data_IF_626035218773
#
_entry.id   IF_626035218773
#
_cell.length_a   1.000
_cell.length_b   1.000
_cell.length_c   1.000
_cell.angle_alpha   90.00
_cell.angle_beta   90.00
_cell.angle_gamma   90.00
#
_symmetry.space_group_name_H-M   'P 1'
#
loop_
_entity.id
_entity.type
_entity.pdbx_description
1 polymer ?
#
# COMPACT_ATOMS: atom_id res chain seq x y z
N UNK A 1 -12.67 -19.70 -39.71
CA UNK A 1 -12.95 -20.19 -38.86
C UNK A 1 -11.12 -20.48 -38.00
N UNK A 2 -11.18 -20.01 -37.39
CA UNK A 2 -10.20 -19.92 -35.62
C UNK A 2 -8.38 -20.14 -36.44
N UNK A 3 -7.69 -19.21 -36.74
CA UNK A 3 -7.47 -18.28 -35.14
C UNK A 3 -6.35 -18.65 -34.33
N UNK A 4 -5.17 -18.51 -33.84
CA UNK A 4 -4.35 -18.70 -32.75
C UNK A 4 -3.45 -19.67 -32.85
N UNK A 5 -2.03 -19.86 -32.40
CA UNK A 5 -1.36 -19.17 -31.75
C UNK A 5 -0.12 -18.88 -31.83
N UNK A 6 0.92 -18.09 -32.60
CA UNK A 6 2.49 -17.70 -32.80
C UNK A 6 2.22 -16.33 -31.46
N UNK A 7 3.14 -17.13 -30.03
CA UNK A 7 4.01 -15.73 -29.46
C UNK A 7 4.51 -16.67 -28.51
N UNK A 8 5.98 -16.48 -27.91
CA UNK A 8 6.97 -16.88 -26.85
C UNK A 8 7.93 -17.97 -26.82
N UNK A 9 8.70 -17.83 -27.79
CA UNK A 9 9.47 -18.52 -27.77
C UNK A 9 11.01 -17.24 -26.82
N UNK A 10 10.96 -17.43 -25.62
CA UNK A 10 12.25 -16.30 -24.88
C UNK A 10 12.49 -17.30 -23.55
N UNK A 11 13.82 -17.74 -23.73
CA UNK A 11 14.98 -17.71 -22.82
C UNK A 11 14.47 -19.02 -21.61
N UNK A 12 14.28 -19.88 -21.91
CA UNK A 12 14.17 -20.94 -20.91
C UNK A 12 15.66 -21.93 -20.14
N UNK A 13 16.60 -21.40 -21.17
CA UNK A 13 17.90 -21.95 -20.96
C UNK A 13 18.73 -21.29 -19.95
N UNK A 14 17.99 -20.25 -19.03
CA UNK A 14 18.67 -19.98 -17.97
C UNK A 14 18.16 -19.97 -16.56
N UNK A 15 17.20 -20.71 -16.58
CA UNK A 15 16.11 -21.44 -14.96
C UNK A 15 16.98 -22.76 -14.33
N UNK A 16 17.05 -22.17 -13.47
CA UNK A 16 17.11 -23.20 -11.91
C UNK A 16 16.04 -23.66 -10.91
N UNK A 17 16.18 -24.82 -10.74
CA UNK A 17 14.61 -25.40 -10.55
C UNK A 17 15.36 -25.41 -8.61
N UNK A 18 14.59 -24.60 -7.62
CA UNK A 18 14.79 -24.76 -6.51
C UNK A 18 13.47 -25.27 -5.72
N UNK A 19 13.52 -26.11 -4.55
CA UNK A 19 12.33 -26.60 -3.75
C UNK A 19 12.80 -25.81 -2.28
N UNK A 20 11.61 -25.04 -2.17
CA UNK A 20 11.16 -23.89 -1.15
C UNK A 20 10.17 -24.62 -0.34
N UNK A 21 10.71 -24.44 1.04
CA UNK A 21 9.75 -24.96 2.15
C UNK A 21 9.49 -23.51 2.70
N UNK A 22 8.12 -23.11 3.18
CA UNK A 22 7.43 -22.18 3.50
C UNK A 22 7.62 -22.41 5.16
N UNK A 23 8.18 -21.76 6.30
CA UNK A 23 8.67 -21.53 7.41
C UNK A 23 7.83 -21.74 8.36
N UNK A 24 6.24 -21.38 8.46
CA UNK A 24 4.98 -21.48 8.61
C UNK A 24 4.22 -22.79 9.09
N UNK A 25 4.09 -23.00 7.60
CA UNK A 25 3.12 -24.07 7.48
C UNK A 25 4.02 -25.64 6.66
N UNK A 26 5.05 -25.06 6.51
CA UNK A 26 6.07 -26.25 5.99
C UNK A 26 5.47 -27.03 4.53
N UNK A 27 4.52 -25.84 3.98
CA UNK A 27 4.15 -26.74 2.56
C UNK A 27 5.73 -26.34 1.40
N UNK A 28 5.62 -27.44 0.65
CA UNK A 28 6.81 -27.22 0.11
C UNK A 28 6.16 -26.68 -1.56
N UNK A 29 6.99 -25.94 -2.52
CA UNK A 29 6.72 -25.75 -3.95
C UNK A 29 8.55 -25.76 -4.76
N UNK A 30 8.00 -25.80 -5.71
CA UNK A 30 9.65 -26.44 -6.39
C UNK A 30 9.32 -24.49 -7.37
N UNK A 31 10.07 -23.91 -7.56
CA UNK A 31 10.47 -22.90 -7.84
C UNK A 31 11.73 -22.78 -9.39
N UNK A 32 10.93 -22.12 -10.33
CA UNK A 32 11.97 -21.87 -11.38
C UNK A 32 12.39 -20.46 -11.55
N UNK A 33 14.02 -20.37 -10.88
CA UNK A 33 14.99 -18.90 -10.44
C UNK A 33 16.12 -18.69 -11.67
N UNK A 34 15.89 -17.35 -12.36
CA UNK A 34 16.61 -17.42 -13.28
C UNK A 34 18.16 -17.16 -12.68
N UNK A 35 19.01 -17.84 -13.15
CA UNK A 35 20.85 -18.14 -12.43
C UNK A 35 20.92 -17.30 -12.54
N UNK A 36 20.85 -15.54 -13.20
CA UNK A 36 21.41 -14.51 -13.39
C UNK A 36 20.63 -13.47 -11.97
N UNK A 37 19.62 -13.81 -11.29
CA UNK A 37 19.53 -12.91 -10.07
C UNK A 37 20.28 -13.58 -8.88
N UNK A 38 20.95 -14.92 -8.73
CA UNK A 38 21.51 -15.40 -7.68
C UNK A 38 23.20 -14.82 -7.79
N UNK A 39 23.45 -14.78 -9.22
CA UNK A 39 25.02 -14.80 -9.33
C UNK A 39 25.84 -12.85 -9.10
N UNK A 40 24.50 -12.45 -8.66
CA UNK A 40 24.57 -10.59 -8.52
C UNK A 40 25.28 -10.74 -6.68
N UNK A 41 24.87 -11.11 -5.81
CA UNK A 41 25.38 -11.18 -4.69
C UNK A 41 26.95 -12.08 -4.10
N UNK A 42 27.15 -11.36 -3.57
CA UNK A 42 28.69 -11.43 -3.18
C UNK A 42 28.91 -13.02 -2.01
N UNK A 43 27.22 -13.15 -1.81
CA UNK A 43 27.44 -14.40 -0.71
C UNK A 43 26.29 -14.96 -0.38
N UNK A 44 25.06 -14.52 -0.43
CA UNK A 44 24.08 -14.76 -0.16
C UNK A 44 22.51 -13.69 -0.69
N UNK A 45 21.70 -14.59 -1.83
CA UNK A 45 20.62 -14.02 -2.75
C UNK A 45 19.49 -13.72 -1.67
N UNK A 46 18.75 -12.74 -1.46
CA UNK A 46 17.81 -12.94 -0.64
C UNK A 46 16.05 -12.77 -1.83
N UNK A 47 15.32 -13.72 -1.57
CA UNK A 47 14.69 -13.89 -2.48
C UNK A 47 13.14 -13.82 -1.69
N UNK A 48 12.21 -13.04 -2.11
CA UNK A 48 11.43 -12.87 -1.54
C UNK A 48 9.89 -13.08 -2.39
N UNK A 49 9.64 -14.41 -1.12
CA UNK A 49 8.23 -15.13 -1.24
C UNK A 49 6.73 -14.98 -1.40
N UNK A 50 6.20 -14.92 -2.27
CA UNK A 50 4.76 -13.70 -1.78
C UNK A 50 4.01 -14.90 -1.36
N UNK A 51 2.66 -14.15 -0.70
CA UNK A 51 1.85 -15.09 -0.56
C UNK A 51 1.08 -15.51 -1.74
N UNK A 52 0.48 -16.81 -1.33
CA UNK A 52 0.02 -17.86 -2.91
C UNK A 52 1.05 -17.89 -4.01
N UNK A 53 2.63 -17.42 -3.83
CA UNK A 53 3.13 -18.27 -4.96
C UNK A 53 3.45 -20.07 -3.94
N UNK A 54 3.78 -19.72 -2.89
CA UNK A 54 3.42 -20.88 -1.91
C UNK A 54 2.85 -21.81 -1.87
N UNK A 55 2.08 -21.16 -1.20
CA UNK A 55 1.19 -20.93 0.17
C UNK A 55 0.54 -19.43 0.32
N UNK A 56 -0.31 -19.55 1.58
CA UNK A 56 -1.04 -18.23 1.76
C UNK A 56 0.01 -17.33 3.08
N UNK A 57 1.00 -17.96 3.10
CA UNK A 57 2.42 -17.22 3.39
C UNK A 57 3.10 -16.87 2.90
N UNK A 58 4.02 -15.50 3.59
CA UNK A 58 4.69 -14.75 2.75
C UNK A 58 6.01 -15.01 3.59
N UNK A 59 7.14 -14.83 3.11
CA UNK A 59 8.30 -15.74 3.74
C UNK A 59 9.77 -14.92 2.53
N UNK A 60 10.53 -15.18 3.03
CA UNK A 60 12.03 -14.54 2.55
C UNK A 60 12.70 -16.01 2.39
N UNK A 61 13.12 -16.14 1.16
CA UNK A 61 14.28 -17.49 0.95
C UNK A 61 16.08 -17.25 0.61
N UNK A 62 17.09 -16.99 1.40
CA UNK A 62 18.45 -16.91 1.51
C UNK A 62 18.52 -18.10 0.13
N UNK A 63 19.08 -17.68 -0.54
CA UNK A 63 19.62 -19.01 -1.23
C UNK A 63 21.38 -18.32 -1.85
N UNK A 64 22.19 -19.26 -1.72
CA UNK A 64 23.39 -19.45 -2.08
C UNK A 64 23.95 -19.64 -3.88
N UNK A 65 25.43 -19.47 -4.22
CA UNK A 65 25.29 -19.81 -5.47
C UNK A 65 25.41 -20.69 -6.26
N UNK A 66 25.39 -21.80 -4.98
CA UNK A 66 24.89 -23.15 -5.59
C UNK A 66 23.40 -23.58 -5.45
N UNK A 67 22.44 -23.04 -5.69
CA UNK A 67 21.21 -22.82 -5.81
C UNK A 67 20.51 -23.58 -4.06
N UNK A 68 21.74 -23.27 -3.39
CA UNK A 68 21.25 -24.43 -2.01
C UNK A 68 20.52 -23.15 -1.17
N UNK A 69 19.25 -23.10 -0.54
CA UNK A 69 18.53 -22.83 0.49
C UNK A 69 19.62 -22.65 2.11
N UNK A 70 20.09 -21.41 2.45
CA UNK A 70 20.75 -21.36 3.47
C UNK A 70 19.72 -21.36 4.72
N UNK A 71 18.86 -20.87 4.52
CA UNK A 71 17.64 -20.08 5.63
C UNK A 71 16.56 -19.56 4.88
N UNK A 72 15.53 -18.77 6.45
CA UNK A 72 14.06 -18.48 5.32
C UNK A 72 14.19 -17.39 6.42
N UNK A 73 13.22 -16.16 6.40
CA UNK A 73 13.02 -15.52 7.28
C UNK A 73 11.65 -15.26 6.85
N UNK A 74 10.78 -15.35 8.18
CA UNK A 74 9.24 -15.15 8.27
C UNK A 74 9.54 -13.42 8.03
N UNK A 75 8.17 -13.72 7.16
CA UNK A 75 7.83 -11.73 6.95
C UNK A 75 6.68 -11.38 8.07
N UNK A 76 7.14 -10.45 9.08
CA UNK A 76 5.94 -10.68 10.19
C UNK A 76 4.24 -9.96 9.37
N UNK A 77 4.62 -8.95 8.05
CA UNK A 77 3.84 -8.80 7.42
C UNK A 77 4.10 -8.08 5.85
N UNK A 78 3.06 -8.90 4.98
CA UNK A 78 3.16 -8.76 3.67
C UNK A 78 2.27 -7.60 3.04
N UNK A 79 2.57 -6.62 2.26
CA UNK A 79 2.28 -5.63 1.77
C UNK A 79 2.06 -6.24 0.01
N UNK A 80 1.93 -7.24 -0.09
CA UNK A 80 1.50 -7.40 -1.66
C UNK A 80 -0.03 -7.03 -2.09
N UNK A 81 -0.88 -6.66 -1.64
CA UNK A 81 -2.52 -6.22 -1.27
C UNK A 81 -2.22 -4.44 -0.65
N UNK A 82 -2.08 -3.53 -1.15
CA UNK A 82 -2.20 -2.12 -0.34
C UNK A 82 -3.79 -1.48 -0.85
N UNK A 83 -4.78 -2.92 -0.43
CA UNK A 83 -6.49 -2.42 -0.27
C UNK A 83 -6.63 -2.97 1.07
N UNK A 84 -6.43 -2.37 2.04
CA UNK A 84 -6.87 -2.54 3.27
C UNK A 84 -8.58 -2.13 3.58
N UNK A 85 -9.43 -3.13 3.52
CA UNK A 85 -10.55 -2.96 4.25
C UNK A 85 -10.76 -3.56 5.66
N UNK A 86 -11.78 -3.09 6.50
CA UNK A 86 -12.26 -3.69 7.86
C UNK A 86 -11.46 -3.78 8.88
N UNK A 87 -11.75 -2.44 9.65
CA UNK A 87 -11.69 -3.10 10.95
C UNK A 87 -12.36 -3.34 11.59
N UNK A 88 -12.48 -4.78 12.31
CA UNK A 88 -13.78 -5.43 13.05
C UNK A 88 -14.70 -4.44 13.58
N UNK A 89 -14.28 -3.37 13.84
CA UNK A 89 -15.19 -2.15 15.23
C UNK A 89 -15.91 -1.44 14.17
N UNK A 90 -16.40 -1.35 13.06
CA UNK A 90 -17.01 -0.25 12.14
C UNK A 90 -18.67 0.13 12.98
N UNK A 91 -18.69 1.35 13.30
CA UNK A 91 -19.92 2.06 13.92
C UNK A 91 -21.15 1.56 12.43
N UNK A 92 -22.29 1.58 12.41
CA UNK A 92 -23.00 0.90 11.86
C UNK A 92 -23.53 2.41 10.34
N UNK A 93 -23.05 3.26 10.88
CA UNK A 93 -23.22 4.13 9.72
C UNK A 93 -21.92 4.09 8.92
N UNK A 94 -20.60 3.86 8.82
CA UNK A 94 -19.19 3.81 8.08
C UNK A 94 -19.68 2.45 7.26
N UNK A 95 -20.39 1.50 7.83
CA UNK A 95 -20.37 0.44 6.77
C UNK A 95 -20.98 0.36 5.57
N UNK A 96 -22.19 1.34 5.92
CA UNK A 96 -23.33 1.95 4.96
C UNK A 96 -22.25 2.86 4.02
N UNK A 97 -21.95 3.84 4.32
CA UNK A 97 -20.93 4.53 3.91
C UNK A 97 -19.58 4.13 3.31
N UNK A 98 -19.53 3.34 3.10
CA UNK A 98 -18.12 2.84 2.50
C UNK A 98 -18.65 1.43 1.35
N UNK A 99 -19.92 1.48 1.40
CA UNK A 99 -20.85 0.29 0.49
C UNK A 99 -21.03 1.15 -0.61
N UNK A 100 -21.28 2.56 -0.42
CA UNK A 100 -21.95 3.71 -1.58
C UNK A 100 -21.11 3.67 -2.60
N UNK A 101 -21.91 3.72 -4.02
CA UNK A 101 -21.38 3.37 -5.41
C UNK A 101 -20.27 4.68 -5.21
N UNK A 102 -20.56 6.23 -4.58
CA UNK A 102 -20.28 7.67 -4.54
C UNK A 102 -18.92 7.13 -3.34
N UNK A 103 -18.79 6.35 -2.29
CA UNK A 103 -17.39 6.22 -2.04
C UNK A 103 -16.26 5.21 -2.58
N UNK A 104 -17.12 4.43 -3.60
CA UNK A 104 -16.12 3.82 -4.87
C UNK A 104 -15.46 4.90 -5.99
N UNK A 105 -16.15 5.78 -6.32
CA UNK A 105 -15.71 6.98 -6.99
C UNK A 105 -14.68 7.82 -6.24
N UNK A 106 -14.58 8.10 -5.10
CA UNK A 106 -14.02 8.87 -3.84
C UNK A 106 -12.72 8.15 -3.77
N UNK A 107 -12.72 6.86 -3.76
CA UNK A 107 -11.30 5.79 -4.05
C UNK A 107 -10.53 6.00 -5.23
N UNK A 108 -11.56 5.77 -6.50
CA UNK A 108 -11.06 5.77 -7.90
C UNK A 108 -10.16 7.38 -7.84
N UNK A 109 -10.71 8.42 -7.80
CA UNK A 109 -10.29 9.90 -7.76
C UNK A 109 -8.73 9.60 -6.48
N UNK A 110 -8.60 9.51 -5.67
CA UNK A 110 -7.47 8.87 -4.97
C UNK A 110 -6.69 8.02 -5.60
N UNK A 111 -7.32 6.68 -6.12
CA UNK A 111 -6.11 6.56 -6.86
C UNK A 111 -5.10 6.78 -7.96
N UNK A 112 -6.32 7.54 -8.90
CA UNK A 112 -5.83 8.36 -10.05
C UNK A 112 -4.97 9.71 -10.05
N UNK A 113 -4.66 10.12 -8.58
CA UNK A 113 -4.34 11.13 -7.76
C UNK A 113 -3.14 10.79 -7.98
N UNK A 114 -2.61 9.47 -7.18
CA UNK A 114 -1.59 9.22 -6.81
C UNK A 114 -0.33 8.83 -8.05
N UNK A 115 0.89 9.35 -8.04
CA UNK A 115 1.90 9.79 -9.12
C UNK A 115 3.60 9.54 -8.39
N UNK A 116 4.48 8.90 -8.84
CA UNK A 116 5.53 8.21 -8.56
C UNK A 116 6.18 10.04 -8.30
N UNK A 117 5.96 10.95 -9.09
CA UNK A 117 6.72 12.02 -9.51
C UNK A 117 6.42 12.89 -8.15
N UNK A 118 4.90 13.59 -7.88
CA UNK A 118 4.28 14.26 -6.67
C UNK A 118 3.63 13.60 -5.93
N UNK A 119 2.69 13.10 -6.05
CA UNK A 119 1.43 12.75 -4.68
C UNK A 119 1.79 10.52 -4.56
N UNK A 120 2.65 10.78 -3.81
CA UNK A 120 3.52 9.39 -3.33
C UNK A 120 2.37 8.37 -2.65
N UNK A 121 1.09 9.27 -2.57
CA UNK A 121 -0.35 8.32 -1.39
C UNK A 121 -1.02 9.59 -1.11
N UNK A 122 -2.25 8.33 -1.39
CA UNK A 122 -3.49 8.97 -0.47
C UNK A 122 -4.03 7.96 0.77
N UNK A 123 -5.14 8.94 1.48
CA UNK A 123 -5.69 7.81 2.23
C UNK A 123 -6.78 8.65 3.01
N UNK A 124 -8.12 7.87 3.24
CA UNK A 124 -9.18 8.53 4.30
C UNK A 124 -9.26 7.50 5.26
N UNK A 125 -9.45 8.17 6.03
CA UNK A 125 -9.93 8.07 7.80
C UNK A 125 -10.85 8.70 8.41
N UNK A 126 -11.34 7.73 9.38
CA UNK A 126 -12.29 8.20 10.61
C UNK A 126 -11.89 9.27 11.19
N UNK A 127 -13.51 10.35 11.77
CA UNK A 127 -12.00 11.30 12.70
C UNK A 127 -12.05 10.58 14.10
N UNK A 128 -12.12 9.81 14.18
CA UNK A 128 -10.90 8.72 15.20
C UNK A 128 -9.81 7.93 14.80
N UNK A 129 -9.14 8.28 13.63
CA UNK A 129 -7.85 7.24 12.66
C UNK A 129 -8.55 5.99 12.64
N UNK A 130 -9.83 5.74 12.09
CA UNK A 130 -9.79 4.39 11.92
C UNK A 130 -9.16 4.50 9.82
N UNK A 131 -8.61 3.50 9.30
CA UNK A 131 -8.84 3.35 8.06
C UNK A 131 -9.89 2.90 7.03
N UNK A 132 -10.50 4.01 6.13
CA UNK A 132 -11.25 3.47 5.59
C UNK A 132 -10.88 3.44 3.70
N UNK A 133 -9.69 3.93 3.41
CA UNK A 133 -8.74 3.84 2.23
C UNK A 133 -7.52 4.34 2.63
N UNK A 134 -6.11 4.21 2.00
CA UNK A 134 -4.85 4.31 2.20
C UNK A 134 -4.02 3.58 0.82
N UNK A 135 -3.41 4.19 0.02
CA UNK A 135 -2.82 4.11 -0.48
C UNK A 135 -0.85 4.08 -0.13
N UNK A 136 -1.09 4.51 0.88
CA UNK A 136 -0.09 5.84 2.22
C UNK A 136 1.20 4.31 2.04
N UNK A 137 2.77 4.64 2.66
CA UNK A 137 3.71 3.78 3.06
C UNK A 137 3.33 3.08 4.13
N UNK A 138 3.47 2.10 4.55
CA UNK A 138 3.46 1.85 6.34
C UNK A 138 3.75 2.67 7.09
N UNK A 139 4.78 2.69 7.47
CA UNK A 139 5.60 3.80 8.36
C UNK A 139 4.89 5.33 8.21
N UNK A 140 4.74 5.66 7.30
CA UNK A 140 3.69 6.94 7.42
C UNK A 140 1.94 6.97 7.50
N UNK A 141 1.68 5.26 7.12
CA UNK A 141 -0.02 4.83 7.65
C UNK A 141 -0.22 4.96 9.15
N UNK A 142 0.94 4.42 9.75
CA UNK A 142 1.09 4.14 11.46
C UNK A 142 0.89 5.40 12.10
N UNK A 143 2.28 6.13 11.38
CA UNK A 143 2.27 7.33 12.63
C UNK A 143 0.96 8.52 11.96
N UNK A 144 0.42 8.50 11.00
CA UNK A 144 -0.91 8.72 10.47
C UNK A 144 -2.22 8.21 11.73
N UNK A 145 -2.35 7.46 12.06
CA UNK A 145 -3.59 6.83 12.41
C UNK A 145 -3.57 7.44 13.69
N UNK A 146 -1.73 7.32 14.26
CA UNK A 146 -1.59 7.48 15.63
C UNK A 146 -1.70 9.30 16.15
N UNK A 147 -1.63 10.05 15.22
CA UNK A 147 -2.14 10.84 15.18
C UNK A 147 -3.00 11.72 15.40
N UNK A 148 -4.08 11.22 14.87
CA UNK A 148 -5.39 11.05 14.70
C UNK A 148 -5.99 10.54 15.76
N UNK A 149 -6.01 9.14 16.22
CA UNK A 149 -6.21 9.17 17.81
C UNK A 149 -5.23 9.80 18.52
N UNK A 150 -4.67 9.91 18.86
CA UNK A 150 -4.30 11.63 19.97
C UNK A 150 -5.06 12.53 19.77
N UNK A 151 -5.70 13.13 18.63
CA UNK A 151 -6.48 14.16 18.23
C UNK A 151 -7.84 13.98 19.09
N UNK A 152 -8.26 12.95 18.52
CA UNK A 152 -9.40 12.69 19.21
C UNK A 152 -9.45 12.39 20.39
N UNK A 153 -8.57 11.47 20.83
CA UNK A 153 -8.69 11.60 22.65
C UNK A 153 -8.09 13.00 23.70
N UNK A 154 -7.43 13.57 22.83
CA UNK A 154 -7.45 15.45 23.56
C UNK A 154 -8.34 16.49 22.40
N UNK A 155 -9.13 15.57 22.81
CA UNK A 155 -10.42 16.52 21.95
C UNK A 155 -9.74 18.20 21.26
N UNK A 156 -9.18 17.54 20.30
CA UNK A 156 -8.40 18.58 19.66
C UNK A 156 -9.26 19.04 18.40
N UNK A 157 -10.87 19.03 18.31
CA UNK A 157 -11.45 19.31 17.55
C UNK A 157 -11.75 20.50 16.67
N UNK A 158 -11.17 21.45 16.78
CA UNK A 158 -10.49 23.23 16.31
C UNK A 158 -9.52 22.77 14.58
N UNK A 159 -8.87 21.62 14.96
CA UNK A 159 -7.72 21.35 14.14
C UNK A 159 -8.39 20.52 12.60
N UNK A 160 -8.71 21.82 11.69
CA UNK A 160 -9.51 21.89 10.45
C UNK A 160 -8.32 21.01 9.06
N UNK A 161 -6.94 21.35 9.63
CA UNK A 161 -5.90 21.13 8.58
C UNK A 161 -4.64 20.71 8.84
N UNK A 162 -4.00 19.57 8.74
CA UNK A 162 -2.60 19.62 9.01
C UNK A 162 -1.16 19.91 7.60
N UNK A 163 -0.55 20.13 7.95
CA UNK A 163 0.98 20.12 7.23
C UNK A 163 1.77 19.29 8.13
N UNK A 164 2.84 18.73 7.69
CA UNK A 164 4.20 17.72 7.98
C UNK A 164 5.04 17.83 6.94
N UNK A 165 6.00 17.89 7.79
CA UNK A 165 7.38 17.25 6.86
C UNK A 165 8.11 16.46 7.12
N UNK A 166 8.54 15.25 6.52
CA UNK A 166 9.09 14.03 7.53
C UNK A 166 10.60 14.45 7.14
N UNK A 167 11.14 13.84 8.22
CA UNK A 167 13.00 13.68 8.29
C UNK A 167 13.28 13.44 6.69
N UNK A 168 12.67 12.66 5.82
CA UNK A 168 13.08 12.71 4.37
C UNK A 168 12.67 13.94 3.29
N UNK A 169 11.92 15.11 3.67
CA UNK A 169 11.58 16.14 3.49
C UNK A 169 10.42 15.86 2.70
N UNK A 170 9.96 14.74 2.90
CA UNK A 170 8.24 14.28 1.88
C UNK A 170 7.56 15.12 2.95
N UNK A 171 6.32 14.84 2.37
CA UNK A 171 5.31 16.07 2.50
C UNK A 171 3.66 15.56 3.37
N UNK A 172 3.15 16.05 3.96
CA UNK A 172 1.75 14.97 4.48
C UNK A 172 0.83 16.47 4.40
N UNK A 173 0.10 16.21 3.95
CA UNK A 173 -1.47 17.65 4.18
C UNK A 173 -2.53 16.20 4.24
N UNK A 174 -3.24 16.68 5.64
CA UNK A 174 -4.59 16.42 5.96
C UNK A 174 -5.46 17.47 6.43
N UNK A 175 -6.81 16.66 5.76
CA UNK A 175 -8.25 18.21 5.92
C UNK A 175 -9.17 17.15 6.36
N UNK A 176 -10.16 17.32 7.05
CA UNK A 176 -11.15 17.01 7.38
C UNK A 176 -12.31 17.96 6.02
N UNK A 177 -13.16 16.75 5.80
CA UNK A 177 -14.06 16.48 4.90
C UNK A 177 -15.53 16.05 5.40
N UNK A 178 -16.38 16.77 4.73
CA UNK A 178 -18.22 16.06 4.92
C UNK A 178 -18.64 15.55 4.54
N UNK A 179 -19.21 14.16 4.52
CA UNK A 179 -20.20 13.58 3.29
C UNK A 179 -21.35 13.11 3.70
N UNK A 180 -22.45 13.38 3.47
CA UNK A 180 -24.10 13.34 3.72
C UNK A 180 -23.75 13.67 5.68
N UNK A 181 -23.56 14.27 5.67
CA UNK A 181 -23.61 14.77 7.03
C UNK A 181 -21.79 13.97 8.28
N UNK A 182 -21.30 12.75 7.53
CA UNK A 182 -20.26 12.38 8.33
C UNK A 182 -18.85 13.14 7.89
N UNK A 183 -18.25 12.73 9.24
CA UNK A 183 -16.57 13.86 8.67
C UNK A 183 -15.70 12.62 8.64
N UNK A 184 -14.67 13.04 7.76
CA UNK A 184 -13.58 12.30 7.50
C UNK A 184 -11.94 12.97 7.30
N UNK A 185 -11.01 12.41 7.58
CA UNK A 185 -9.75 13.06 7.37
C UNK A 185 -9.04 12.33 5.83
N UNK A 186 -8.99 13.44 5.22
CA UNK A 186 -8.79 13.12 3.50
C UNK A 186 -7.03 13.64 3.99
N UNK A 187 -6.02 12.57 3.30
CA UNK A 187 -4.46 12.88 3.51
C UNK A 187 -4.18 12.59 1.86
N UNK A 188 -3.13 13.57 1.87
CA UNK A 188 -2.42 13.11 0.46
C UNK A 188 -0.89 13.43 1.23
N UNK A 189 0.37 12.26 0.60
CA UNK A 189 1.90 12.26 0.82
C UNK A 189 1.98 12.69 -0.36
N UNK A 190 3.33 13.83 -0.14
CA UNK A 190 3.95 14.47 -1.42
C UNK A 190 5.45 14.31 -1.69
N UNK A 191 5.93 13.61 -2.70
CA UNK A 191 7.19 13.96 -2.48
C UNK A 191 7.96 14.52 -2.59
N UNK A 192 9.74 14.91 -1.72
CA UNK A 192 10.55 15.41 -1.22
C UNK A 192 10.47 16.90 -1.71
N UNK A 193 10.63 16.91 -3.56
CA UNK A 193 10.15 17.95 -3.95
C UNK A 193 9.31 19.35 -4.41
N UNK A 194 7.82 18.18 -3.97
CA UNK A 194 6.73 19.26 -3.68
C UNK A 194 6.53 20.17 -2.79
N UNK A 195 6.55 21.75 -3.02
CA UNK A 195 6.54 22.58 -1.62
C UNK A 195 4.61 22.15 -1.19
N UNK A 196 5.15 22.78 -0.08
CA UNK A 196 3.26 22.42 1.13
C UNK A 196 2.02 23.62 -0.02
N UNK A 197 2.94 24.66 -0.62
CA UNK A 197 2.10 25.31 -1.64
C UNK A 197 1.62 24.68 -2.60
N UNK A 198 2.07 24.02 -3.32
CA UNK A 198 1.70 22.85 -4.59
C UNK A 198 1.04 21.76 -4.23
N UNK A 199 1.43 21.23 -2.88
CA UNK A 199 0.70 20.18 -2.26
C UNK A 199 -0.68 20.08 -1.72
N UNK A 200 -0.69 21.62 -1.63
CA UNK A 200 -2.47 22.69 -1.22
C UNK A 200 -3.47 22.71 -2.68
N UNK A 201 -2.47 22.94 -3.43
CA UNK A 201 -3.33 22.98 -4.35
C UNK A 201 -3.75 22.21 -5.37
N UNK A 202 -3.14 20.71 -5.34
CA UNK A 202 -3.64 19.17 -5.56
C UNK A 202 -4.56 18.96 -4.66
N UNK A 203 -4.64 19.09 -3.49
CA UNK A 203 -5.36 18.66 -2.70
C UNK A 203 -6.72 19.76 -2.78
N UNK A 204 -6.64 21.32 -3.29
CA UNK A 204 -8.00 21.40 -2.98
C UNK A 204 -8.42 20.77 -4.62
N UNK A 205 -7.55 20.49 -5.61
CA UNK A 205 -7.92 20.41 -6.85
C UNK A 205 -9.21 18.79 -6.81
N UNK A 206 -8.30 17.89 -5.74
CA UNK A 206 -8.90 17.01 -5.27
C UNK A 206 -10.33 17.46 -5.02
N UNK A 207 -10.41 18.00 -3.56
CA UNK A 207 -11.03 18.94 -3.29
C UNK A 207 -12.67 19.25 -4.06
N UNK A 208 -12.50 20.03 -4.95
CA UNK A 208 -13.37 20.06 -6.14
C UNK A 208 -13.38 18.90 -6.90
N UNK A 209 -13.18 18.02 -7.34
CA UNK A 209 -13.74 16.30 -7.85
C UNK A 209 -14.21 15.81 -6.98
N UNK A 210 -14.06 15.77 -5.73
CA UNK A 210 -15.29 15.14 -4.99
C UNK A 210 -16.36 15.84 -4.53
N UNK A 211 -16.29 17.02 -4.62
CA UNK A 211 -17.51 17.95 -4.14
C UNK A 211 -18.40 17.88 -5.60
N UNK A 212 -17.95 17.29 -6.42
CA UNK A 212 -18.56 17.46 -7.88
C UNK A 212 -19.83 16.52 -7.92
N UNK A 213 -19.05 15.12 -7.44
CA UNK A 213 -19.28 13.53 -7.30
C UNK A 213 -20.88 14.05 -6.02
N UNK A 214 -20.80 14.66 -5.16
CA UNK A 214 -21.95 15.30 -4.06
C UNK A 214 -23.23 15.90 -4.90
#
# INVERSE_FOLDING_TARGET
>A
MKAQNSIKQGNEEYLQEIKIRCPQCSTNKNLKIPIKVIDQSKQLTTISIPSKLCCEHSFQAFVDKNFIIRGYQKVDFEFSHMEFYESSDETYDTKDFTSMPIFQHIIKLLRDCVDDKEILGSGIFTIEGKVLYSSLPQTTLFNTIREFEVRNEKNLISVKKMYLELENSEKFISTIISFNGIKFNLVLMFAFRVKFGMGNLHLRDLLKKIEKIN
#
